data_IF_980169932087
#
_entry.id   IF_980169932087
#
_cell.length_a   1.000
_cell.length_b   1.000
_cell.length_c   1.000
_cell.angle_alpha   90.00
_cell.angle_beta   90.00
_cell.angle_gamma   90.00
#
_symmetry.space_group_name_H-M   'P 1'
#
loop_
_entity.id
_entity.type
_entity.pdbx_description
1 polymer ?
#
# COMPACT_ATOMS: atom_id res chain seq x y z
N UNK A 1 9.55 -16.06 -3.68
CA UNK A 1 10.69 -16.19 -4.11
C UNK A 1 11.86 -15.27 -3.77
N UNK A 2 12.98 -15.83 -3.12
CA UNK A 2 13.81 -13.99 -2.26
C UNK A 2 14.92 -14.16 -3.81
N UNK A 3 14.62 -12.66 -4.29
CA UNK A 3 15.86 -12.11 -4.68
C UNK A 3 16.60 -11.03 -4.16
N UNK A 4 17.77 -10.75 -4.54
CA UNK A 4 18.50 -9.60 -4.62
C UNK A 4 18.80 -8.45 -5.57
N UNK A 5 18.07 -7.14 -5.58
CA UNK A 5 18.11 -6.49 -6.61
C UNK A 5 19.21 -5.06 -6.20
N UNK A 6 20.36 -5.03 -6.98
CA UNK A 6 21.00 -3.67 -6.40
C UNK A 6 21.14 -2.61 -7.44
N UNK A 7 20.73 -2.59 -9.17
CA UNK A 7 20.61 -2.11 -10.48
C UNK A 7 19.44 -0.85 -10.23
N UNK A 8 19.58 -0.07 -10.42
CA UNK A 8 18.75 1.00 -10.53
C UNK A 8 17.79 0.57 -12.30
N UNK A 9 18.38 0.08 -13.08
CA UNK A 9 18.50 -0.17 -14.52
C UNK A 9 17.30 -1.46 -14.61
N UNK A 10 17.38 -2.00 -13.51
CA UNK A 10 16.62 -3.58 -13.16
C UNK A 10 14.85 -2.96 -14.08
N UNK A 11 14.51 -4.24 -14.48
CA UNK A 11 12.91 -4.17 -14.89
C UNK A 11 12.43 -3.97 -13.69
N UNK A 12 12.17 -4.76 -12.95
CA UNK A 12 11.34 -5.00 -11.26
C UNK A 12 11.41 -3.23 -10.82
N UNK A 13 12.56 -2.88 -10.87
CA UNK A 13 13.07 -1.35 -10.00
C UNK A 13 11.98 -0.43 -10.94
N UNK A 14 12.02 -0.43 -12.04
CA UNK A 14 11.44 0.20 -13.02
C UNK A 14 9.99 0.00 -13.16
N UNK A 15 9.53 -1.04 -12.97
CA UNK A 15 7.96 -1.76 -13.02
C UNK A 15 7.17 -0.69 -11.47
N UNK A 16 7.98 -1.25 -10.32
CA UNK A 16 7.63 -0.52 -8.82
C UNK A 16 7.21 0.55 -9.01
N UNK A 17 8.67 1.38 -9.43
CA UNK A 17 8.51 2.60 -9.25
C UNK A 17 7.37 3.51 -10.43
N UNK A 18 7.48 3.03 -10.89
CA UNK A 18 5.54 3.04 -12.26
C UNK A 18 4.64 3.21 -11.23
N UNK A 19 4.43 2.44 -10.61
CA UNK A 19 2.98 1.89 -9.15
C UNK A 19 3.17 3.54 -8.53
N UNK A 20 3.86 4.29 -8.72
CA UNK A 20 3.63 6.16 -8.27
C UNK A 20 2.91 6.87 -9.38
N UNK A 21 2.66 6.44 -10.48
CA UNK A 21 1.61 7.15 -11.82
C UNK A 21 0.69 6.09 -11.47
N UNK A 22 -0.63 7.11 -11.29
CA UNK A 22 -2.01 6.49 -11.78
C UNK A 22 -2.08 5.71 -12.38
N UNK A 23 -1.90 6.17 -14.07
CA UNK A 23 -1.63 4.94 -14.63
C UNK A 23 -1.43 4.24 -15.17
N UNK A 24 0.10 3.97 -13.76
CA UNK A 24 0.43 2.54 -14.28
C UNK A 24 -0.61 1.69 -13.09
N UNK A 25 -0.71 2.17 -12.13
CA UNK A 25 -1.39 1.26 -11.04
C UNK A 25 -3.37 1.12 -11.42
N UNK A 26 -3.55 1.93 -12.46
CA UNK A 26 -4.93 1.40 -13.07
C UNK A 26 -4.49 0.41 -13.80
N UNK A 27 -3.42 0.47 -14.60
CA UNK A 27 -3.06 -1.14 -15.47
C UNK A 27 -2.78 -2.01 -15.24
N UNK A 28 -2.26 -2.06 -14.30
CA UNK A 28 -1.72 -3.15 -13.10
C UNK A 28 -2.58 -3.53 -12.18
N UNK A 29 -3.41 -3.03 -12.04
CA UNK A 29 -4.57 -2.84 -10.72
C UNK A 29 -3.42 -2.90 -9.27
N UNK A 30 -2.90 -2.50 -9.53
CA UNK A 30 -1.42 -2.76 -8.00
C UNK A 30 -1.00 -1.36 -7.08
N UNK A 31 -0.86 -1.03 -6.63
CA UNK A 31 -0.51 -0.24 -5.44
C UNK A 31 0.47 -0.28 -4.22
N UNK A 32 1.29 0.71 -4.09
CA UNK A 32 2.70 0.69 -3.26
C UNK A 32 1.97 0.84 -1.96
N UNK A 33 2.13 0.17 -0.92
CA UNK A 33 1.99 1.09 0.53
C UNK A 33 3.40 0.80 0.95
N UNK A 34 4.05 2.00 1.88
CA UNK A 34 5.43 1.55 3.11
C UNK A 34 5.16 2.06 4.05
N UNK A 35 6.10 1.22 4.39
CA UNK A 35 6.45 1.07 6.13
C UNK A 35 5.76 0.00 7.18
N UNK A 36 6.77 -0.62 7.83
CA UNK A 36 6.88 -2.02 8.62
C UNK A 36 5.15 -2.19 9.53
N UNK A 37 5.11 -1.12 10.33
CA UNK A 37 3.48 -0.86 10.87
C UNK A 37 2.48 -1.39 9.69
N UNK A 38 2.23 -0.51 8.27
CA UNK A 38 1.68 -0.38 8.23
C UNK A 38 1.35 -1.61 7.28
N UNK A 39 2.33 -2.32 6.62
CA UNK A 39 2.25 -3.49 6.37
C UNK A 39 1.92 -4.51 7.24
N UNK A 40 2.32 -4.79 8.79
CA UNK A 40 2.11 -5.37 9.66
C UNK A 40 0.52 -5.51 10.26
N UNK A 41 -0.08 -4.44 10.06
CA UNK A 41 -1.80 -4.25 10.08
C UNK A 41 -2.24 -4.98 9.00
N UNK A 42 -2.16 -4.78 7.61
CA UNK A 42 -1.91 -5.38 6.35
C UNK A 42 -2.29 -7.28 6.88
N UNK A 43 -1.06 -7.64 6.95
CA UNK A 43 -0.36 -8.79 6.92
C UNK A 43 -2.03 -9.25 7.98
N UNK A 44 -1.88 -8.39 9.49
CA UNK A 44 -2.80 -8.85 10.42
C UNK A 44 -4.82 -8.92 10.04
N UNK A 45 -4.59 -8.28 9.08
CA UNK A 45 -6.29 -8.25 8.41
C UNK A 45 -5.82 -9.13 7.33
N UNK A 46 -5.43 -9.98 7.29
CA UNK A 46 -5.14 -11.32 6.30
C UNK A 46 -4.63 -10.91 4.72
N UNK A 47 -4.38 -9.38 4.54
CA UNK A 47 -3.99 -8.48 3.48
C UNK A 47 -2.46 -9.16 3.58
N UNK A 48 -1.93 -9.87 2.71
CA UNK A 48 -0.39 -10.08 1.92
C UNK A 48 0.27 -9.00 1.18
N UNK A 49 1.35 -8.40 1.17
CA UNK A 49 1.79 -8.04 -0.43
C UNK A 49 2.58 -9.28 -1.31
N UNK A 50 1.96 -8.56 -2.50
CA UNK A 50 2.35 -9.94 -3.58
C UNK A 50 4.24 -9.89 -3.97
N UNK A 51 4.30 -8.52 -3.37
CA UNK A 51 5.85 -8.06 -3.11
C UNK A 51 6.40 -7.55 -2.05
N UNK A 52 7.59 -8.28 -1.48
CA UNK A 52 7.66 -7.45 -0.30
C UNK A 52 9.17 -6.54 -0.80
N UNK A 53 9.23 -5.35 -0.65
CA UNK A 53 10.87 -4.51 -1.20
C UNK A 53 11.45 -4.41 0.39
N UNK A 54 12.67 -5.07 0.82
CA UNK A 54 13.26 -4.34 1.81
C UNK A 54 14.70 -4.17 1.74
N UNK A 55 15.49 -3.20 2.24
CA UNK A 55 16.59 -2.71 2.54
C UNK A 55 17.25 -3.73 3.32
N UNK A 56 18.68 -4.16 2.80
CA UNK A 56 19.88 -4.23 2.45
C UNK A 56 20.61 -3.91 3.75
N UNK A 57 20.72 -4.77 5.04
CA UNK A 57 21.64 -4.66 5.79
C UNK A 57 20.66 -3.48 6.95
N UNK A 58 19.53 -4.12 7.23
CA UNK A 58 18.68 -4.04 8.43
C UNK A 58 18.54 -4.51 9.62
N UNK A 59 18.24 -4.15 10.64
CA UNK A 59 18.57 -4.78 11.90
C UNK A 59 17.26 -5.77 12.21
N UNK A 60 17.36 -6.70 12.44
CA UNK A 60 16.75 -7.87 12.46
C UNK A 60 15.46 -7.47 13.26
N UNK A 61 14.06 -7.85 12.70
CA UNK A 61 12.76 -7.02 13.55
C UNK A 61 11.86 -8.24 13.32
N UNK A 62 11.15 -8.87 14.26
CA UNK A 62 10.23 -9.90 14.46
C UNK A 62 9.27 -10.16 13.74
N UNK A 63 8.76 -9.08 13.59
CA UNK A 63 6.92 -8.29 12.71
C UNK A 63 7.92 -8.48 11.31
N UNK A 64 8.82 -8.19 10.66
CA UNK A 64 9.50 -8.18 9.37
C UNK A 64 9.95 -9.62 9.08
N UNK A 65 10.54 -10.28 10.07
CA UNK A 65 10.72 -11.74 9.90
C UNK A 65 9.08 -12.59 9.57
N UNK A 66 8.44 -12.29 10.49
CA UNK A 66 6.75 -12.73 10.31
C UNK A 66 6.36 -12.81 9.37
N UNK A 67 6.70 -11.18 8.82
CA UNK A 67 5.87 -10.95 7.29
C UNK A 67 6.42 -11.29 6.19
N UNK A 68 7.76 -11.44 6.18
CA UNK A 68 8.58 -11.98 5.35
C UNK A 68 8.11 -13.69 5.17
N UNK A 69 8.42 -13.97 6.41
CA UNK A 69 7.51 -15.44 6.66
C UNK A 69 6.79 -16.04 5.19
N UNK A 70 5.48 -14.98 5.45
CA UNK A 70 4.31 -15.16 5.23
C UNK A 70 4.10 -14.68 3.71
N UNK A 71 4.28 -13.88 3.36
CA UNK A 71 4.92 -13.87 2.24
C UNK A 71 5.25 -14.76 1.07
N UNK A 72 6.58 -15.14 1.72
CA UNK A 72 6.72 -16.35 1.19
C UNK A 72 5.77 -17.71 1.14
N UNK A 73 5.18 -18.08 1.93
CA UNK A 73 4.09 -19.29 2.23
C UNK A 73 3.37 -19.07 1.64
N UNK A 74 2.53 -17.66 1.49
CA UNK A 74 1.50 -17.33 0.48
C UNK A 74 1.81 -17.65 -1.44
N UNK A 75 3.57 -17.52 -1.41
CA UNK A 75 3.45 -17.58 -2.63
C UNK A 75 4.02 -16.36 -3.63
N UNK A 76 4.67 -15.38 -2.68
CA UNK A 76 4.78 -13.92 -3.07
C UNK A 76 5.98 -13.91 -3.31
N UNK A 77 6.50 -12.24 -3.40
CA UNK A 77 8.01 -12.06 -4.01
C UNK A 77 8.63 -11.83 -2.89
N UNK A 78 9.90 -11.73 -2.74
CA UNK A 78 10.62 -11.41 -1.21
C UNK A 78 12.01 -10.50 -2.05
N UNK A 79 12.04 -9.03 -2.09
CA UNK A 79 13.02 -8.56 -2.84
C UNK A 79 14.12 -7.46 -1.64
N UNK A 80 15.16 -8.08 -1.87
CA UNK A 80 16.29 -7.38 -1.22
C UNK A 80 17.01 -6.62 -1.91
N UNK A 81 16.83 -5.23 -1.50
CA UNK A 81 17.74 -3.63 -2.24
C UNK A 81 18.51 -3.38 -1.72
N UNK A 82 19.43 -2.65 -2.09
CA UNK A 82 20.01 -0.97 -1.49
C UNK A 82 18.99 0.15 -0.71
N UNK A 83 19.14 1.06 0.20
CA UNK A 83 18.36 1.87 0.50
C UNK A 83 17.95 3.10 -0.58
N UNK A 84 18.78 3.09 -1.17
CA UNK A 84 19.44 3.94 -2.42
C UNK A 84 18.17 3.79 -3.24
N UNK A 85 17.79 2.38 -3.27
CA UNK A 85 16.49 1.87 -4.68
C UNK A 85 15.42 1.66 -4.08
N UNK A 86 15.48 1.33 -3.14
CA UNK A 86 14.31 1.47 -2.31
C UNK A 86 13.85 2.54 -2.32
N UNK A 87 14.55 4.59 -1.78
CA UNK A 87 14.04 5.60 -1.71
C UNK A 87 13.72 5.55 -3.30
N UNK A 88 14.27 5.26 -3.96
CA UNK A 88 13.99 5.96 -5.83
C UNK A 88 12.64 4.97 -6.16
N UNK A 89 12.09 3.58 -5.51
CA UNK A 89 11.19 3.00 -5.76
C UNK A 89 9.48 3.89 -4.91
N UNK A 90 10.27 4.15 -3.83
CA UNK A 90 9.10 5.13 -2.91
C UNK A 90 8.94 6.63 -3.35
N UNK A 91 9.99 7.45 -3.97
CA UNK A 91 10.21 8.42 -4.04
C UNK A 91 10.54 9.49 -3.14
N UNK A 92 11.14 8.79 -2.04
CA UNK A 92 11.29 9.59 -0.62
C UNK A 92 12.97 9.72 -0.38
N UNK A 93 13.12 10.50 -0.23
CA UNK A 93 14.69 11.12 0.53
C UNK A 93 14.87 10.21 1.45
N UNK A 94 14.04 10.44 2.44
CA UNK A 94 14.29 8.85 3.71
C UNK A 94 13.07 8.20 3.87
N UNK A 95 13.74 6.94 2.76
CA UNK A 95 12.79 5.58 2.85
C UNK A 95 12.55 4.89 4.47
N UNK A 96 11.44 4.41 4.57
CA UNK A 96 10.85 3.52 5.28
C UNK A 96 11.53 2.28 5.27
N UNK A 97 12.33 1.71 5.85
CA UNK A 97 13.39 0.26 5.44
C UNK A 97 12.59 -1.01 4.68
N UNK A 98 11.20 -0.77 4.40
CA UNK A 98 10.15 -1.70 3.28
C UNK A 98 9.11 -0.90 3.28
N UNK A 99 8.73 -1.90 2.19
CA UNK A 99 7.71 -1.69 1.30
C UNK A 99 7.10 -2.70 0.58
N UNK A 100 5.82 -2.40 0.15
CA UNK A 100 4.86 -3.57 -0.26
C UNK A 100 4.04 -3.57 -1.30
N UNK A 101 3.90 -4.29 -2.56
CA UNK A 101 2.94 -3.95 -3.86
C UNK A 101 2.11 -5.08 -3.41
N UNK A 102 0.29 -4.66 -3.05
CA UNK A 102 -0.76 -4.99 -3.16
C UNK A 102 -1.13 -5.05 -4.24
N UNK A 103 -2.33 -5.94 -4.66
CA UNK A 103 -3.24 -6.04 -5.61
C UNK A 103 -4.61 -4.60 -5.00
N UNK A 104 -5.10 -4.10 -6.16
CA UNK A 104 -5.90 -2.88 -5.69
C UNK A 104 -7.43 -4.50 -5.61
N UNK A 105 -8.08 -4.14 -4.66
CA UNK A 105 -9.08 -4.60 -4.47
C UNK A 105 -10.57 -3.99 -5.49
N UNK A 106 -11.64 -4.86 -5.32
CA UNK A 106 -13.03 -4.36 -6.10
C UNK A 106 -13.67 -3.39 -4.38
N UNK A 107 -13.77 -2.05 -5.39
CA UNK A 107 -14.39 -1.23 -4.00
C UNK A 107 -15.65 -0.86 -4.95
N UNK A 108 -16.28 -1.38 -5.98
CA UNK A 108 -17.28 -1.43 -6.59
C UNK A 108 -18.60 -1.40 -6.02
N UNK A 109 -19.57 -0.50 -6.19
CA UNK A 109 -21.19 0.26 -5.16
C UNK A 109 -21.48 -1.13 -4.90
N UNK A 110 -21.95 -2.14 -6.14
CA UNK A 110 -22.21 -3.52 -6.21
C UNK A 110 -21.61 -4.23 -4.85
N UNK A 111 -20.76 -4.52 -4.66
CA UNK A 111 -19.93 -5.18 -3.20
C UNK A 111 -20.42 -4.53 -1.89
N UNK A 112 -21.13 -3.45 -1.64
CA UNK A 112 -21.52 -2.66 -0.71
C UNK A 112 -22.64 -3.34 0.07
N UNK A 113 -22.48 -4.33 1.19
CA UNK A 113 -23.30 -4.67 2.01
C UNK A 113 -23.80 -2.97 2.84
N UNK A 114 -25.17 -2.58 2.48
CA UNK A 114 -25.43 -1.09 2.91
C UNK A 114 -25.61 -1.86 4.49
N UNK A 115 -26.32 -2.91 5.39
CA UNK A 115 -26.63 -2.73 6.73
C UNK A 115 -25.19 -3.44 7.35
N UNK A 116 -23.68 -3.18 7.19
CA UNK A 116 -23.19 -4.00 7.61
C UNK A 116 -22.39 -3.18 8.73
N UNK A 117 -23.01 -1.50 8.66
CA UNK A 117 -22.64 -0.42 9.30
C UNK A 117 -23.64 0.62 8.83
N UNK A 118 -24.09 1.21 10.81
CA UNK A 118 -25.13 2.51 10.78
C UNK A 118 -24.58 3.43 10.52
N UNK A 119 -23.41 4.01 9.70
CA UNK A 119 -22.95 5.09 8.86
C UNK A 119 -21.98 4.67 7.73
N UNK A 120 -22.16 5.71 6.89
CA UNK A 120 -21.64 5.86 5.68
C UNK A 120 -21.05 7.50 5.76
N UNK A 121 -19.64 7.25 5.46
CA UNK A 121 -18.82 8.46 4.49
C UNK A 121 -19.15 8.71 3.07
N UNK A 122 -19.40 9.76 2.61
CA UNK A 122 -20.07 10.40 1.77
C UNK A 122 -18.75 11.69 1.12
N UNK A 123 -17.92 11.72 -0.06
CA UNK A 123 -17.28 12.79 -0.21
C UNK A 123 -16.92 13.03 -1.57
N UNK A 124 -17.61 13.88 -2.39
CA UNK A 124 -17.87 14.57 -3.59
C UNK A 124 -16.30 15.37 -3.94
N UNK A 125 -16.06 15.30 -5.56
CA UNK A 125 -15.07 16.06 -5.25
C UNK A 125 -13.73 16.20 -4.56
N UNK A 126 -13.40 15.46 -3.93
CA UNK A 126 -12.08 15.38 -2.13
C UNK A 126 -10.82 15.28 -2.75
N UNK A 127 -10.03 16.48 -4.07
CA UNK A 127 -8.50 16.22 -4.14
C UNK A 127 -7.76 16.58 -3.57
N UNK A 128 -7.87 16.06 -2.39
CA UNK A 128 -6.58 16.34 -1.39
C UNK A 128 -6.59 14.98 -0.49
N UNK A 129 -5.08 14.23 -1.16
CA UNK A 129 -5.29 12.76 -0.56
C UNK A 129 -4.97 12.75 1.06
N UNK A 130 -4.33 13.68 1.92
CA UNK A 130 -4.06 14.18 3.52
C UNK A 130 -5.72 14.36 3.99
N UNK A 131 -6.84 14.97 3.13
CA UNK A 131 -8.23 14.94 3.54
C UNK A 131 -8.64 13.47 3.64
N UNK A 132 -8.62 12.85 2.28
CA UNK A 132 -9.27 11.54 1.95
C UNK A 132 -8.58 10.35 3.01
N UNK A 133 -7.31 10.89 3.32
CA UNK A 133 -6.67 9.56 4.72
C UNK A 133 -7.51 9.96 6.10
N UNK A 134 -7.74 11.21 6.64
CA UNK A 134 -8.23 11.71 7.22
C UNK A 134 -9.72 11.41 7.55
N UNK A 135 -10.63 11.41 6.73
CA UNK A 135 -11.55 10.79 6.58
C UNK A 135 -11.83 9.32 6.84
N UNK A 136 -10.70 8.73 6.32
CA UNK A 136 -10.86 6.97 6.36
C UNK A 136 -10.70 6.95 7.89
N UNK A 137 -9.71 7.62 8.22
CA UNK A 137 -9.39 7.29 10.11
C UNK A 137 -10.58 7.70 10.73
N UNK A 138 -10.97 8.77 10.13
CA UNK A 138 -12.32 9.15 11.35
C UNK A 138 -13.62 8.05 10.86
N UNK A 139 -13.51 7.92 9.73
CA UNK A 139 -14.74 6.62 9.30
C UNK A 139 -14.39 5.24 10.12
N UNK A 140 -13.26 5.19 10.49
CA UNK A 140 -12.91 3.51 11.21
C UNK A 140 -13.32 3.91 12.38
N UNK A 141 -12.46 5.18 13.26
CA UNK A 141 -12.82 5.30 14.43
C UNK A 141 -14.23 5.54 15.12
N UNK A 142 -15.58 5.63 14.02
CA UNK A 142 -16.87 6.00 14.29
C UNK A 142 -17.35 4.71 13.66
N UNK A 143 -16.82 3.49 13.13
CA UNK A 143 -17.73 2.61 13.23
C UNK A 143 -18.15 2.99 11.59
N UNK A 144 -18.08 4.11 11.18
CA UNK A 144 -18.51 3.85 9.66
C UNK A 144 -17.90 2.52 8.94
N UNK A 145 -19.32 2.15 7.62
CA UNK A 145 -18.86 1.04 6.74
C UNK A 145 -18.31 1.17 5.71
N UNK A 146 -17.92 2.51 5.04
CA UNK A 146 -16.92 3.18 4.56
C UNK A 146 -16.64 4.06 3.78
N UNK A 147 -16.31 4.44 2.91
CA UNK A 147 -16.16 5.99 2.67
C UNK A 147 -16.37 6.02 0.94
N UNK A 148 -17.52 6.67 0.48
CA UNK A 148 -17.85 6.34 -0.59
C UNK A 148 -17.54 7.75 -1.41
N UNK A 149 -16.14 7.49 -2.64
CA UNK A 149 -16.09 8.87 -3.45
C UNK A 149 -17.01 9.29 -4.74
N UNK A 150 -17.32 10.00 -4.84
CA UNK A 150 -18.16 10.70 -6.06
C UNK A 150 -17.52 11.92 -6.90
N UNK A 151 -17.71 11.98 -7.97
CA UNK A 151 -16.72 12.39 -9.02
C UNK A 151 -15.31 12.67 -8.84
N UNK A 152 -15.02 13.58 -9.66
CA UNK A 152 -13.46 13.48 -9.45
C UNK A 152 -12.98 13.55 -8.05
N UNK A 153 -12.79 12.83 -7.06
CA UNK A 153 -11.61 12.52 -6.28
C UNK A 153 -10.30 12.26 -5.97
N UNK A 154 -9.79 12.37 -5.47
CA UNK A 154 -7.91 11.87 -4.95
C UNK A 154 -8.19 10.14 -5.16
N UNK A 155 -6.97 9.88 -5.64
CA UNK A 155 -6.85 8.14 -5.90
C UNK A 155 -6.88 7.53 -4.52
N UNK A 156 -7.11 7.05 -4.46
CA UNK A 156 -7.48 6.20 -2.63
C UNK A 156 -6.52 5.03 -2.79
N UNK A 157 -6.05 4.34 -3.77
CA UNK A 157 -4.58 3.56 -3.68
C UNK A 157 -3.58 4.26 -4.37
N UNK A 158 -3.39 5.57 -3.96
CA UNK A 158 -2.13 6.72 -3.88
C UNK A 158 -0.62 6.47 -3.11
N UNK A 159 -0.01 6.95 -3.37
CA UNK A 159 1.15 6.25 -2.22
C UNK A 159 0.39 7.45 -1.07
N UNK A 160 0.64 8.61 -1.36
CA UNK A 160 -0.37 9.78 -0.26
C UNK A 160 -1.46 9.33 0.52
N UNK A 161 -2.25 9.15 -0.31
CA UNK A 161 -3.49 8.59 0.24
C UNK A 161 -3.37 7.57 1.56
N UNK A 162 -2.94 6.36 0.75
CA UNK A 162 -2.47 4.97 1.80
C UNK A 162 -1.60 5.28 2.85
N UNK A 163 -0.51 6.39 2.72
CA UNK A 163 -0.24 6.62 4.47
C UNK A 163 -0.55 7.65 4.96
N UNK A 164 -1.49 8.39 4.62
CA UNK A 164 -2.48 9.14 4.93
C UNK A 164 -3.18 8.67 5.91
N UNK A 165 -3.81 7.73 5.41
CA UNK A 165 -5.11 6.65 6.15
C UNK A 165 -4.57 6.19 7.44
N UNK A 166 -2.97 6.06 7.54
CA UNK A 166 -1.90 5.29 8.14
C UNK A 166 -2.40 3.44 8.29
N UNK A 167 -2.94 3.06 7.06
CA UNK A 167 -3.08 1.68 6.91
C UNK A 167 -4.81 2.12 6.76
#
# INVERSE_FOLDING_TARGET
>A
MRRSITGFSNPTVKALRALRDKKHRRRERRFLAEGLRLLTEARESGILPEQLVMASGRDPHDLLDALESDVLAAGGEVIETSEEVLAKITGKDNPQTVAGVFAEFDTSLQQVDRDCAPIWLVAQALRDPGNLGTLLRTGDAVGAGGLILIDDCADPFSVEAVRASMG
#
